data_IF_684325228537
#
_entry.id   IF_684325228537
#
_cell.length_a   1.000
_cell.length_b   1.000
_cell.length_c   1.000
_cell.angle_alpha   90.00
_cell.angle_beta   90.00
_cell.angle_gamma   90.00
#
_symmetry.space_group_name_H-M   'P 1'
#
loop_
_entity.id
_entity.type
_entity.pdbx_description
1 polymer ?
#
# COMPACT_ATOMS: atom_id res chain seq x y z
N UNK A 1 -7.62 10.85 -14.30
CA UNK A 1 -7.00 11.11 -12.93
C UNK A 1 -5.98 10.41 -12.45
N UNK A 2 -4.16 10.77 -12.99
CA UNK A 2 -3.90 9.39 -11.82
C UNK A 2 -4.09 9.30 -10.31
N UNK A 3 -3.79 8.29 -9.67
CA UNK A 3 -4.12 8.21 -8.28
C UNK A 3 -2.65 8.60 -7.71
N UNK A 4 -3.06 9.10 -6.28
CA UNK A 4 -1.85 9.49 -5.30
C UNK A 4 -1.10 8.49 -5.37
N UNK A 5 0.40 8.22 -5.29
CA UNK A 5 1.33 7.56 -4.66
C UNK A 5 1.07 6.93 -3.20
N UNK A 6 1.19 5.82 -3.09
CA UNK A 6 1.40 5.31 -1.30
C UNK A 6 2.82 5.44 -0.72
N UNK A 7 2.86 5.37 0.27
CA UNK A 7 4.23 5.43 1.35
C UNK A 7 4.44 4.71 2.57
N UNK A 8 5.38 4.44 2.95
CA UNK A 8 5.74 3.89 4.24
C UNK A 8 4.51 4.67 5.04
N UNK A 9 4.10 3.92 5.92
CA UNK A 9 3.11 4.73 6.95
C UNK A 9 1.82 4.66 6.48
N UNK A 10 1.62 4.67 5.22
CA UNK A 10 -0.01 5.08 4.67
C UNK A 10 -0.90 4.18 4.80
N UNK A 11 -1.91 4.02 5.05
CA UNK A 11 -2.68 2.79 5.38
C UNK A 11 -3.36 2.31 4.72
N UNK A 12 -4.00 0.75 4.70
CA UNK A 12 -4.73 0.50 3.98
C UNK A 12 -6.83 0.75 4.30
N UNK A 13 -7.52 -0.24 3.48
CA UNK A 13 -8.99 0.49 3.64
C UNK A 13 -9.13 -0.66 4.72
N UNK A 14 -8.52 -1.66 4.97
CA UNK A 14 -9.13 -2.89 5.50
C UNK A 14 -9.90 -3.86 4.81
N UNK A 15 -10.99 -4.38 5.24
CA UNK A 15 -11.62 -5.51 4.72
C UNK A 15 -12.19 -6.56 5.68
N UNK A 16 -13.89 -6.63 5.62
CA UNK A 16 -14.99 -7.38 6.75
C UNK A 16 -14.46 -6.67 8.19
N UNK A 17 -14.09 -7.61 8.84
CA UNK A 17 -13.75 -7.51 10.18
C UNK A 17 -12.30 -6.87 10.54
N UNK A 18 -11.57 -7.08 9.54
CA UNK A 18 -9.81 -6.82 9.94
C UNK A 18 -10.31 -5.09 9.33
N UNK A 19 -9.35 -4.16 10.58
CA UNK A 19 -8.95 -2.84 10.25
C UNK A 19 -8.08 -2.35 9.38
N UNK A 20 -7.96 -1.43 9.18
CA UNK A 20 -7.55 -0.74 8.23
C UNK A 20 -5.28 -0.40 9.12
N UNK A 21 -4.53 -0.83 8.17
CA UNK A 21 -3.30 -0.73 8.94
C UNK A 21 -3.01 0.30 8.10
N UNK A 22 -1.25 0.53 9.11
CA UNK A 22 -0.44 1.29 8.07
C UNK A 22 0.75 0.44 7.16
N UNK A 23 0.97 0.82 5.85
CA UNK A 23 2.31 -0.18 5.20
C UNK A 23 3.20 -0.02 6.37
N UNK A 24 4.33 -1.46 6.25
CA UNK A 24 5.42 -1.38 7.10
C UNK A 24 6.81 -1.53 6.09
N UNK A 25 6.83 -1.50 4.56
CA UNK A 25 7.29 -1.45 3.96
C UNK A 25 7.66 -0.23 2.63
N UNK A 26 8.58 -0.26 2.36
CA UNK A 26 8.96 0.93 1.11
C UNK A 26 10.22 0.61 0.85
N UNK A 27 10.96 1.36 -0.30
CA UNK A 27 12.16 1.54 -1.10
C UNK A 27 13.24 1.67 -0.15
N UNK A 28 13.81 1.34 -0.41
CA UNK A 28 15.56 2.01 0.54
C UNK A 28 15.89 3.02 0.00
N UNK A 29 15.56 3.32 -1.21
CA UNK A 29 16.38 4.72 -1.89
C UNK A 29 15.74 5.91 -2.55
N UNK A 30 13.94 5.33 -3.00
CA UNK A 30 13.36 6.16 -3.47
C UNK A 30 12.31 6.59 -2.85
N UNK A 31 11.88 7.86 -2.86
CA UNK A 31 11.15 8.66 -1.95
C UNK A 31 10.12 9.55 -2.38
N UNK A 32 8.80 9.55 -1.58
CA UNK A 32 7.53 10.14 -1.86
C UNK A 32 7.76 11.06 -1.04
N UNK A 33 7.65 12.72 -0.89
CA UNK A 33 7.36 13.45 -0.18
C UNK A 33 8.82 13.13 1.28
N UNK A 34 9.71 12.77 0.85
CA UNK A 34 10.42 12.68 2.01
C UNK A 34 10.48 11.02 2.75
N UNK A 35 9.67 9.89 2.59
CA UNK A 35 9.16 9.03 2.99
C UNK A 35 8.82 7.87 1.91
N UNK A 36 9.56 7.10 2.30
CA UNK A 36 10.03 5.51 1.34
C UNK A 36 8.76 5.22 0.64
N UNK A 37 9.02 4.94 -0.90
CA UNK A 37 7.85 4.69 -1.80
C UNK A 37 7.26 3.81 -1.21
N UNK A 38 6.27 3.23 -1.04
CA UNK A 38 5.24 1.44 -1.10
C UNK A 38 5.39 0.66 -2.45
N UNK A 39 5.75 -0.24 -2.66
CA UNK A 39 5.99 -1.33 -4.13
C UNK A 39 5.29 -2.31 -3.91
N UNK A 40 5.05 -2.73 -5.45
CA UNK A 40 4.18 -4.18 -5.60
C UNK A 40 5.14 -5.36 -4.74
N UNK A 41 4.26 -6.12 -3.38
CA UNK A 41 5.09 -7.21 -2.48
C UNK A 41 5.83 -6.35 -1.23
N UNK A 42 5.69 -5.27 -1.36
CA UNK A 42 5.78 -4.51 0.29
C UNK A 42 4.83 -4.31 1.25
N UNK A 43 4.76 -5.01 2.28
CA UNK A 43 4.07 -5.34 3.16
C UNK A 43 3.01 -4.77 3.56
N UNK A 44 2.32 -4.86 4.07
CA UNK A 44 1.33 -3.70 5.80
C UNK A 44 1.56 -4.62 7.00
N UNK A 45 1.41 -4.07 7.88
CA UNK A 45 0.91 -4.38 9.49
C UNK A 45 -0.02 -5.21 9.29
N UNK A 46 0.52 -6.74 10.46
CA UNK A 46 -0.73 -7.58 10.65
C UNK A 46 -2.26 -6.89 11.09
N UNK A 47 -3.18 -7.28 10.75
CA UNK A 47 -4.44 -6.84 11.53
C UNK A 47 -5.28 -8.27 11.80
N UNK A 48 -6.28 -7.90 12.82
CA UNK A 48 -6.71 -8.82 13.72
C UNK A 48 -8.54 -9.00 13.58
N UNK A 49 -9.15 -9.74 13.05
CA UNK A 49 -10.53 -9.44 13.54
C UNK A 49 -10.59 -9.75 14.88
N UNK A 50 -11.77 -8.81 15.46
CA UNK A 50 -11.68 -9.16 17.00
C UNK A 50 -13.20 -10.11 17.12
N UNK A 51 -14.04 -10.44 15.97
CA UNK A 51 -14.99 -11.26 16.16
C UNK A 51 -14.36 -12.81 16.19
N UNK A 52 -13.59 -13.24 15.02
CA UNK A 52 -13.48 -14.25 14.83
C UNK A 52 -11.85 -14.54 15.39
N UNK A 53 -11.10 -14.01 16.18
CA UNK A 53 -10.07 -14.01 16.58
C UNK A 53 -8.59 -14.58 15.66
N UNK A 54 -8.88 -14.06 14.29
CA UNK A 54 -8.11 -14.38 13.44
C UNK A 54 -6.84 -13.34 12.84
N UNK A 55 -5.46 -13.99 12.81
CA UNK A 55 -4.59 -12.31 12.29
C UNK A 55 -3.87 -12.92 11.23
N UNK A 56 -3.73 -11.97 10.28
CA UNK A 56 -2.90 -11.91 8.45
C UNK A 56 -2.23 -10.63 8.46
N UNK A 57 -0.77 -10.83 7.65
CA UNK A 57 -0.57 -9.76 6.98
C UNK A 57 -0.41 -9.94 5.48
N UNK A 58 -0.29 -9.25 4.91
CA UNK A 58 -0.53 -9.07 3.33
C UNK A 58 0.48 -8.30 3.14
N UNK A 59 0.70 -8.23 1.48
CA UNK A 59 1.62 -7.47 0.50
C UNK A 59 0.35 -6.83 -0.90
N UNK A 60 1.03 -5.36 -0.97
CA UNK A 60 0.69 -4.93 -2.00
C UNK A 60 0.63 -5.92 -3.53
N UNK A 61 -0.51 -6.19 -3.78
CA UNK A 61 -0.72 -7.21 -5.21
C UNK A 61 -0.82 -6.70 -6.21
N UNK A 62 -0.74 -5.20 -6.46
CA UNK A 62 -0.48 -4.95 -7.94
C UNK A 62 -0.63 -3.29 -7.66
N UNK A 63 0.45 -2.49 -8.59
CA UNK A 63 0.34 -1.06 -8.48
C UNK A 63 0.48 -0.39 -10.20
N UNK A 64 1.20 0.59 -10.24
CA UNK A 64 1.28 1.16 -11.69
C UNK A 64 1.96 0.21 -12.87
N UNK A 65 1.24 0.10 -13.91
CA UNK A 65 2.27 -0.56 -14.60
C UNK A 65 2.94 0.33 -15.60
N UNK A 66 3.08 1.42 -15.13
CA UNK A 66 4.03 2.35 -16.18
C UNK A 66 4.78 3.06 -15.06
N UNK A 67 4.78 3.06 -14.02
CA UNK A 67 5.87 3.77 -13.03
C UNK A 67 6.73 2.95 -12.03
N UNK A 68 7.88 2.54 -11.94
CA UNK A 68 8.26 1.55 -11.09
C UNK A 68 9.29 2.26 -10.07
N UNK A 69 9.70 1.50 -8.41
CA UNK A 69 10.70 2.43 -7.77
C UNK A 69 11.21 0.64 -7.55
N UNK A 70 12.66 0.27 -7.65
CA UNK A 70 13.39 -0.87 -7.81
C UNK A 70 12.72 -1.72 -8.52
N UNK A 71 12.42 -1.78 -10.15
CA UNK A 71 12.09 -2.29 -10.46
C UNK A 71 10.46 -2.86 -10.08
N UNK A 72 10.07 -2.39 -9.32
CA UNK A 72 8.85 -3.03 -8.76
C UNK A 72 7.56 -1.90 -9.09
N UNK A 73 6.52 -2.40 -9.00
CA UNK A 73 5.17 -1.64 -9.47
C UNK A 73 5.00 -0.83 -8.41
N UNK A 74 4.63 0.73 -8.48
CA UNK A 74 4.50 1.97 -7.45
C UNK A 74 3.19 1.82 -7.14
N UNK A 75 3.13 1.67 -5.43
CA UNK A 75 1.68 1.52 -5.44
C UNK A 75 0.93 2.74 -5.40
N UNK A 76 -0.39 3.14 -5.26
CA UNK A 76 -1.05 3.82 -5.85
C UNK A 76 -2.43 3.39 -4.75
N UNK A 77 -2.96 4.72 -4.11
CA UNK A 77 -4.58 4.72 -3.76
C UNK A 77 -5.65 3.99 -4.73
N UNK A 78 -6.67 2.74 -4.07
CA UNK A 78 -6.85 2.05 -4.97
C UNK A 78 -6.54 1.23 -5.60
N UNK A 79 -5.24 0.71 -5.58
CA UNK A 79 -4.54 -0.23 -5.31
C UNK A 79 -4.84 -1.74 -4.99
N UNK A 80 -4.80 -3.19 -5.20
CA UNK A 80 -5.07 -4.31 -4.27
C UNK A 80 -4.29 -4.37 -3.93
N UNK A 81 -4.86 -4.74 -2.22
CA UNK A 81 -3.09 -5.80 -1.40
C UNK A 81 -4.24 -7.18 -1.28
N UNK A 82 -2.87 -8.14 -1.50
CA UNK A 82 -3.53 -9.35 -2.02
C UNK A 82 -4.91 -9.90 -0.77
N UNK A 83 -4.57 -9.58 0.61
CA UNK A 83 -5.76 -10.04 1.77
C UNK A 83 -7.17 -9.29 1.40
N UNK A 84 -7.48 -8.59 0.55
CA UNK A 84 -8.52 -7.93 -0.47
C UNK A 84 -8.89 -7.12 -0.07
N UNK A 85 -7.76 -6.01 0.85
CA UNK A 85 -7.70 -4.60 1.36
C UNK A 85 -7.22 -3.85 -0.17
N UNK A 86 -7.62 -2.42 -0.23
CA UNK A 86 -7.00 -1.34 -1.13
C UNK A 86 -6.09 -0.69 -0.44
N UNK A 87 -5.39 0.18 -0.90
CA UNK A 87 -4.39 1.44 -0.72
C UNK A 87 -5.31 2.55 -0.41
N UNK A 88 -5.43 3.15 0.93
CA UNK A 88 -6.23 4.00 1.33
C UNK A 88 -5.77 5.17 1.14
N UNK A 89 -4.71 5.18 1.42
CA UNK A 89 -3.85 6.30 1.71
C UNK A 89 -1.99 7.05 0.63
N UNK A 90 -2.14 8.22 0.68
CA UNK A 90 -0.97 8.69 -0.35
C UNK A 90 -0.70 9.84 -0.01
N UNK A 91 0.05 10.53 -0.93
CA UNK A 91 0.81 11.60 -1.09
C UNK A 91 -0.28 12.51 -1.47
N UNK A 92 -0.26 13.51 -0.75
CA UNK A 92 -1.07 14.74 -1.20
C UNK A 92 -0.85 15.52 -3.18
N UNK A 93 0.31 15.27 -3.81
CA UNK A 93 1.07 16.20 -4.42
C UNK A 93 1.94 15.29 -5.77
N UNK A 94 2.15 14.05 -5.36
CA UNK A 94 2.43 12.73 -6.39
C UNK A 94 1.86 11.77 -6.57
N UNK A 95 1.86 11.46 -8.16
CA UNK A 95 0.89 11.04 -8.78
C UNK A 95 1.10 10.16 -9.88
N UNK A 96 0.65 8.26 -9.99
CA UNK A 96 1.53 7.81 -11.14
C UNK A 96 0.51 7.09 -11.47
N UNK A 97 0.63 7.39 -13.08
CA UNK A 97 -0.44 6.38 -14.44
C UNK A 97 -0.42 4.92 -14.33
N UNK A 98 -1.04 4.80 -15.07
CA UNK A 98 -1.08 3.48 -15.64
C UNK A 98 -2.06 2.71 -14.86
#
# INVERSE_FOLDING_TARGET
MMPAVSRLGDSCSGHGCWPPRASTGGSGNVFVNGIAAHRLGDAWAAHTCPSIPETHASVLAAGSSTVFANSKQLARIGDPVACGSTVAAGSGDVFAGG
#
